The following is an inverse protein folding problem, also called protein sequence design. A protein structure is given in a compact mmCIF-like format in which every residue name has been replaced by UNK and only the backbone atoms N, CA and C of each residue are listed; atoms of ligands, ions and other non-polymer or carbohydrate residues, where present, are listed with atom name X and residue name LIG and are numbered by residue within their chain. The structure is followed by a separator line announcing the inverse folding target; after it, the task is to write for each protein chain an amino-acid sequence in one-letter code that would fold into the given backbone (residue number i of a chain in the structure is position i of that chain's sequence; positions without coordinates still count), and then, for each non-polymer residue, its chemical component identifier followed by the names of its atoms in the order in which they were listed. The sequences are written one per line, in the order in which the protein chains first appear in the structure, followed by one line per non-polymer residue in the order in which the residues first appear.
data_IF_211021876722
#
_entry.id   IF_211021876722
#
_cell.length_a   1.000
_cell.length_b   1.000
_cell.length_c   1.000
_cell.angle_alpha   90.00
_cell.angle_beta   90.00
_cell.angle_gamma   90.00
#
_symmetry.space_group_name_H-M   'P 1'
#
loop_
_entity.id
_entity.type
_entity.pdbx_description
1 polymer ?
#
# COMPACT_ATOMS: atom_id res chain seq x y z
N UNK A 1 11.52 -4.67 -36.33
CA UNK A 1 10.33 -4.11 -35.49
C UNK A 1 10.89 -2.83 -35.40
N UNK A 2 10.32 -1.98 -36.26
CA UNK A 2 10.81 -0.37 -35.71
C UNK A 2 10.87 0.18 -34.67
N UNK A 3 12.18 1.07 -34.19
CA UNK A 3 12.22 1.56 -32.55
C UNK A 3 11.06 2.38 -32.63
N UNK A 4 9.96 2.41 -31.74
CA UNK A 4 8.82 3.10 -31.20
C UNK A 4 9.82 4.37 -31.02
N UNK A 5 9.32 6.12 -31.44
CA UNK A 5 9.35 7.19 -31.36
C UNK A 5 8.16 8.20 -30.71
N UNK A 6 9.14 8.76 -29.34
CA UNK A 6 8.24 9.93 -28.60
C UNK A 6 8.00 11.21 -29.61
N UNK A 7 6.91 11.83 -29.86
CA UNK A 7 7.03 13.62 -30.64
C UNK A 7 8.23 14.00 -29.48
N UNK A 8 8.73 15.10 -30.16
CA UNK A 8 9.57 16.48 -29.62
C UNK A 8 8.15 17.19 -29.37
N UNK A 9 8.66 17.94 -27.93
CA UNK A 9 7.30 19.07 -28.07
C UNK A 9 8.58 20.05 -27.02
N UNK A 10 9.58 20.86 -27.60
CA UNK A 10 10.64 21.21 -26.90
C UNK A 10 10.06 22.66 -26.35
N UNK A 11 10.60 22.26 -25.15
CA UNK A 11 10.82 23.73 -23.82
C UNK A 11 11.78 23.36 -23.29
N UNK A 12 11.94 25.46 -23.00
CA UNK A 12 13.10 25.94 -22.48
C UNK A 12 12.83 25.60 -20.77
N UNK A 13 13.78 25.20 -20.30
CA UNK A 13 13.80 25.16 -18.75
C UNK A 13 15.02 25.87 -18.32
N UNK A 14 14.75 26.99 -16.73
CA UNK A 14 16.42 27.30 -16.57
C UNK A 14 16.26 26.90 -15.00
N UNK A 15 17.31 26.75 -14.62
CA UNK A 15 17.37 26.55 -13.01
C UNK A 15 19.09 26.61 -12.48
N UNK A 16 19.41 27.80 -11.68
CA UNK A 16 20.74 28.24 -10.60
C UNK A 16 21.31 28.78 -12.50
N UNK A 17 20.66 29.80 -13.26
CA UNK A 17 21.16 30.48 -14.01
C UNK A 17 21.74 29.34 -15.25
N UNK A 18 21.41 27.80 -15.32
CA UNK A 18 21.78 26.89 -16.81
C UNK A 18 20.37 26.95 -17.23
N UNK A 19 19.92 27.06 -18.53
CA UNK A 19 19.39 27.09 -19.60
C UNK A 19 19.64 25.70 -20.26
N UNK A 20 18.58 25.23 -20.45
CA UNK A 20 18.54 23.78 -21.46
C UNK A 20 16.91 23.46 -22.05
N UNK A 21 17.20 22.84 -23.29
CA UNK A 21 15.83 22.43 -23.57
C UNK A 21 15.96 21.12 -23.53
N UNK A 22 13.84 20.90 -23.15
CA UNK A 22 13.90 19.62 -22.49
C UNK A 22 12.87 19.28 -23.92
N UNK A 23 13.02 18.10 -24.67
CA UNK A 23 12.11 17.46 -25.73
C UNK A 23 10.86 16.93 -25.00
N UNK A 24 10.71 16.26 -23.74
CA UNK A 24 9.73 15.75 -23.61
C UNK A 24 9.36 15.96 -22.10
N UNK A 25 9.40 17.02 -21.24
CA UNK A 25 8.66 17.45 -20.21
C UNK A 25 7.34 17.56 -20.34
N UNK A 26 6.63 17.51 -21.88
CA UNK A 26 5.18 17.44 -21.70
C UNK A 26 4.41 15.55 -21.80
N UNK A 27 5.97 14.67 -21.79
CA UNK A 27 5.10 13.30 -20.83
C UNK A 27 4.59 13.43 -19.80
N UNK A 28 5.15 14.46 -18.57
CA UNK A 28 4.63 14.26 -17.56
C UNK A 28 3.79 15.45 -17.39
N UNK A 29 2.32 14.35 -17.40
CA UNK A 29 0.53 15.32 -17.19
C UNK A 29 1.05 16.21 -16.03
N UNK A 30 0.87 17.33 -15.97
CA UNK A 30 0.36 17.91 -14.42
C UNK A 30 -0.45 17.52 -14.16
N UNK A 31 -1.86 16.47 -14.30
CA UNK A 31 -2.90 15.62 -13.35
C UNK A 31 -2.27 14.11 -13.15
N UNK A 32 -1.26 14.17 -13.03
CA UNK A 32 -0.13 12.62 -12.50
C UNK A 32 -1.41 12.14 -11.97
N UNK A 33 -1.32 12.56 -10.48
CA UNK A 33 -2.47 12.40 -9.52
C UNK A 33 -3.85 11.60 -10.18
N UNK A 34 -4.44 12.46 -11.03
CA UNK A 34 -5.65 11.92 -11.61
C UNK A 34 -5.61 10.37 -12.11
N UNK A 35 -4.82 10.47 -13.27
CA UNK A 35 -4.00 9.61 -13.80
C UNK A 35 -3.55 8.37 -12.80
N UNK A 36 -3.02 8.24 -11.95
CA UNK A 36 -2.78 7.37 -10.85
C UNK A 36 -4.16 6.57 -10.56
N UNK A 37 -5.04 7.70 -10.06
CA UNK A 37 -6.70 6.88 -9.88
C UNK A 37 -7.35 6.37 -10.88
N UNK A 38 -7.09 7.06 -12.28
CA UNK A 38 -7.66 6.84 -13.37
C UNK A 38 -6.95 7.13 -14.63
N UNK A 39 -6.77 5.68 -15.33
CA UNK A 39 -5.31 5.76 -16.56
C UNK A 39 -6.19 5.92 -18.00
N UNK A 40 -7.37 6.05 -17.53
CA UNK A 40 -8.28 6.56 -18.58
C UNK A 40 -7.59 7.92 -19.01
N UNK A 41 -7.35 9.03 -17.79
CA UNK A 41 -6.59 10.07 -18.33
C UNK A 41 -5.07 10.38 -18.70
N UNK A 42 -4.91 9.34 -19.23
CA UNK A 42 -3.52 9.29 -19.30
C UNK A 42 -3.59 9.90 -21.18
N UNK A 43 -2.85 11.00 -21.68
CA UNK A 43 -2.63 11.14 -22.71
C UNK A 43 -3.13 10.64 -23.84
N UNK A 44 -3.41 10.52 -24.72
CA UNK A 44 -3.48 9.13 -25.80
C UNK A 44 -2.41 9.18 -26.75
N UNK A 45 -1.70 10.32 -26.92
CA UNK A 45 -0.25 10.10 -27.41
C UNK A 45 0.63 9.56 -26.77
N UNK A 46 0.82 9.85 -25.25
CA UNK A 46 1.63 8.87 -24.34
C UNK A 46 1.35 7.51 -24.48
N UNK A 47 0.08 7.26 -24.42
CA UNK A 47 -0.86 5.92 -24.02
C UNK A 47 -0.19 5.39 -25.44
N UNK A 48 -0.06 5.58 -26.70
CA UNK A 48 0.24 5.51 -27.59
C UNK A 48 1.81 4.78 -27.78
N UNK A 49 2.18 5.55 -27.00
CA UNK A 49 3.73 5.22 -27.26
C UNK A 49 3.98 4.45 -26.62
N UNK A 50 3.55 4.58 -24.68
CA UNK A 50 3.66 3.12 -23.81
C UNK A 50 3.47 1.66 -24.59
N UNK A 51 1.91 1.62 -25.73
CA UNK A 51 1.79 0.61 -26.13
C UNK A 51 2.74 -0.06 -27.45
N UNK A 52 3.37 0.72 -28.27
CA UNK A 52 4.61 0.61 -28.90
C UNK A 52 5.63 0.26 -28.14
N UNK A 53 6.59 0.65 -27.25
CA UNK A 53 7.21 0.54 -26.38
C UNK A 53 6.88 -1.38 -25.81
N UNK A 54 5.86 -1.62 -25.47
CA UNK A 54 5.39 -2.43 -24.87
C UNK A 54 5.21 -3.82 -26.49
N UNK A 55 4.96 -3.22 -27.39
CA UNK A 55 4.92 -4.45 -28.15
C UNK A 55 6.37 -4.12 -29.10
N UNK A 56 7.20 -3.49 -28.78
CA UNK A 56 8.55 -3.58 -29.35
C UNK A 56 9.44 -4.92 -28.24
N UNK A 57 9.19 -4.40 -27.50
CA UNK A 57 9.86 -5.29 -26.02
C UNK A 57 9.45 -6.98 -26.70
N UNK A 58 8.36 -6.91 -26.57
CA UNK A 58 7.36 -8.32 -27.09
C UNK A 58 8.03 -9.05 -28.15
N UNK A 59 8.28 -8.18 -29.20
CA UNK A 59 8.97 -8.67 -30.17
C UNK A 59 10.70 -9.04 -29.88
N UNK A 60 11.14 -8.19 -29.21
CA UNK A 60 12.41 -8.37 -29.01
C UNK A 60 12.73 -9.77 -28.18
N UNK A 61 11.83 -9.88 -27.03
CA UNK A 61 12.32 -11.02 -25.92
C UNK A 61 11.49 -12.40 -26.71
N UNK A 62 10.58 -12.17 -27.95
CA UNK A 62 9.82 -13.50 -27.92
C UNK A 62 10.88 -14.87 -28.18
N UNK A 63 11.92 -14.84 -28.57
CA UNK A 63 12.90 -16.04 -28.46
C UNK A 63 13.54 -16.48 -27.19
N UNK A 64 13.25 -15.46 -26.33
CA UNK A 64 13.19 -15.85 -24.34
C UNK A 64 12.19 -16.53 -23.66
N UNK A 65 11.01 -16.92 -24.61
CA UNK A 65 9.88 -17.44 -23.45
C UNK A 65 9.87 -18.09 -23.30
N UNK A 66 10.53 -19.28 -23.80
CA UNK A 66 11.03 -20.42 -23.53
C UNK A 66 11.66 -20.77 -22.04
N UNK A 67 12.84 -19.97 -22.49
CA UNK A 67 13.45 -20.15 -21.24
C UNK A 67 13.42 -18.96 -19.95
N UNK A 68 12.34 -17.85 -19.99
CA UNK A 68 11.61 -17.28 -19.18
C UNK A 68 10.73 -18.19 -18.45
N UNK A 69 9.86 -19.02 -19.32
CA UNK A 69 9.18 -20.15 -18.62
C UNK A 69 9.64 -21.09 -17.70
N UNK A 70 10.90 -21.60 -18.49
CA UNK A 70 11.80 -22.61 -17.33
C UNK A 70 12.58 -22.24 -16.57
N UNK A 71 12.72 -21.05 -16.64
CA UNK A 71 13.07 -20.71 -15.00
C UNK A 71 12.48 -20.09 -13.90
N UNK A 72 11.20 -19.21 -14.56
CA UNK A 72 9.95 -19.30 -13.61
C UNK A 72 9.76 -19.91 -13.10
N UNK A 73 9.44 -21.14 -13.76
CA UNK A 73 8.76 -22.82 -13.11
C UNK A 73 10.05 -23.50 -12.15
N UNK A 74 11.33 -23.00 -12.35
CA UNK A 74 12.46 -23.71 -11.74
C UNK A 74 12.10 -22.75 -10.55
N UNK A 75 12.19 -21.07 -10.62
CA UNK A 75 12.23 -20.39 -9.49
C UNK A 75 11.29 -20.93 -8.43
N UNK A 76 10.33 -20.52 -8.96
CA UNK A 76 8.90 -21.47 -8.07
C UNK A 76 8.59 -22.57 -7.40
N UNK A 77 9.40 -23.23 -8.13
CA UNK A 77 9.09 -25.11 -7.59
C UNK A 77 10.41 -25.14 -6.71
N UNK A 78 11.27 -23.75 -6.41
CA UNK A 78 11.93 -23.75 -4.95
C UNK A 78 11.42 -23.00 -4.00
N UNK A 79 9.91 -22.44 -4.08
CA UNK A 79 9.09 -21.94 -3.26
C UNK A 79 8.28 -23.07 -2.48
N UNK A 80 8.06 -23.35 -1.40
CA UNK A 80 6.84 -24.38 -0.41
C UNK A 80 6.09 -22.88 -0.56
N UNK A 81 5.23 -23.74 -1.01
CA UNK A 81 3.69 -23.26 -1.57
C UNK A 81 2.65 -23.23 -0.28
N UNK A 82 2.51 -24.49 0.45
CA UNK A 82 2.02 -24.35 1.30
C UNK A 82 2.93 -24.59 2.77
N UNK A 83 2.90 -23.42 3.48
CA UNK A 83 3.52 -23.08 4.73
C UNK A 83 2.87 -21.94 5.69
N UNK A 84 4.03 -22.02 6.94
CA UNK A 84 3.54 -21.53 8.14
C UNK A 84 4.87 -20.67 8.53
N UNK A 85 4.47 -19.78 8.59
CA UNK A 85 5.69 -18.99 9.73
C UNK A 85 5.30 -19.56 11.15
N UNK A 86 6.39 -19.67 12.08
CA UNK A 86 6.70 -19.73 13.40
C UNK A 86 5.62 -18.77 14.03
N UNK A 87 4.88 -19.76 14.95
CA UNK A 87 4.08 -18.23 15.51
C UNK A 87 4.98 -17.39 16.75
N UNK A 88 4.49 -16.59 16.89
CA UNK A 88 4.93 -15.18 17.72
C UNK A 88 3.73 -15.10 18.84
N UNK A 89 3.95 -15.15 20.03
CA UNK A 89 3.35 -14.61 21.35
C UNK A 89 2.94 -13.34 21.15
N UNK A 90 1.90 -12.72 21.08
CA UNK A 90 1.50 -11.58 21.24
C UNK A 90 0.55 -11.06 22.34
N UNK A 91 0.36 -11.16 23.66
CA UNK A 91 -0.73 -10.64 24.85
C UNK A 91 -1.40 -12.02 24.76
N UNK A 92 -2.79 -11.98 24.57
CA UNK A 92 -3.70 -13.10 24.92
C UNK A 92 -3.48 -14.47 23.88
N UNK A 93 -2.96 -14.14 22.89
CA UNK A 93 -2.50 -14.70 21.70
C UNK A 93 -1.01 -15.46 20.98
N UNK A 94 -0.94 -16.13 20.21
CA UNK A 94 -0.12 -16.51 19.57
C UNK A 94 -0.53 -16.78 17.97
N UNK A 95 -0.04 -15.78 17.36
CA UNK A 95 -0.23 -15.54 15.88
C UNK A 95 0.97 -15.92 14.66
N UNK A 96 0.40 -16.51 13.85
CA UNK A 96 1.08 -16.80 12.75
C UNK A 96 0.37 -16.57 11.14
N UNK A 97 1.16 -16.68 10.29
CA UNK A 97 1.25 -16.50 8.72
C UNK A 97 1.16 -18.07 7.67
N UNK A 98 -0.32 -18.08 7.66
CA UNK A 98 -0.14 -19.35 6.60
C UNK A 98 0.10 -18.67 5.02
N UNK A 99 0.32 -19.31 4.13
CA UNK A 99 0.43 -19.75 2.74
C UNK A 99 0.06 -20.85 2.17
N UNK A 100 -0.82 -20.73 1.24
CA UNK A 100 -1.71 -22.01 0.29
C UNK A 100 -1.07 -22.06 -0.91
N UNK A 101 -0.80 -23.53 -1.42
CA UNK A 101 -0.64 -23.59 -2.77
C UNK A 101 -1.78 -22.96 -3.72
N UNK A 102 -3.09 -22.97 -3.78
CA UNK A 102 -3.99 -22.57 -4.69
C UNK A 102 -4.27 -21.11 -4.43
N UNK A 103 -3.88 -20.37 -3.01
CA UNK A 103 -4.13 -19.24 -2.69
C UNK A 103 -2.77 -18.52 -3.41
N UNK A 104 -3.17 -16.80 -3.41
CA UNK A 104 -2.23 -15.87 -3.72
C UNK A 104 -1.81 -14.85 -2.91
N UNK A 105 -2.71 -15.05 -1.80
CA UNK A 105 -2.54 -13.98 -0.27
C UNK A 105 -2.67 -14.77 0.77
N UNK A 106 -1.50 -13.80 1.64
CA UNK A 106 -1.78 -14.72 3.42
C UNK A 106 -3.04 -15.03 4.00
N UNK A 107 -2.70 -15.60 5.06
CA UNK A 107 -4.16 -16.16 6.31
C UNK A 107 -3.10 -15.83 7.12
N UNK A 108 -3.64 -14.66 7.57
CA UNK A 108 -3.12 -14.24 9.53
C UNK A 108 -3.81 -14.96 10.50
N UNK A 109 -3.80 -16.12 11.12
CA UNK A 109 -4.11 -16.86 11.91
C UNK A 109 -3.61 -16.28 13.58
N UNK A 110 -4.44 -16.55 14.40
CA UNK A 110 -4.36 -16.52 15.85
C UNK A 110 -4.87 -17.84 16.73
N UNK A 111 -4.24 -18.02 17.72
CA UNK A 111 -4.86 -19.08 18.68
C UNK A 111 -4.50 -18.52 19.75
N UNK A 112 -5.43 -18.75 20.73
CA UNK A 112 -5.55 -17.82 22.72
C UNK A 112 -4.39 -18.73 23.02
N UNK A 113 -3.78 -18.24 24.05
CA UNK A 113 -2.41 -19.01 24.89
C UNK A 113 -3.87 -19.91 25.82
N UNK A 114 -2.84 -21.38 25.35
CA UNK A 114 -3.75 -22.51 26.34
C UNK A 114 -4.78 -22.82 25.82
N UNK A 115 -5.02 -22.71 24.41
CA UNK A 115 -6.28 -23.06 23.76
C UNK A 115 -5.75 -23.62 22.72
N UNK A 116 -6.64 -24.50 21.96
CA UNK A 116 -6.31 -25.29 20.64
C UNK A 116 -7.22 -24.76 19.31
N UNK A 117 -7.84 -23.94 19.68
CA UNK A 117 -8.65 -23.18 18.72
C UNK A 117 -7.90 -22.23 18.11
N UNK A 118 -7.90 -22.60 16.72
CA UNK A 118 -7.34 -21.34 15.61
C UNK A 118 -8.63 -20.87 15.13
N UNK A 119 -8.19 -19.66 14.77
CA UNK A 119 -8.97 -18.26 14.56
C UNK A 119 -8.62 -17.52 13.18
N UNK A 120 -8.84 -17.63 12.00
CA UNK A 120 -8.64 -16.94 10.63
C UNK A 120 -8.59 -15.80 11.08
N UNK A 121 -8.06 -14.92 11.30
CA UNK A 121 -7.98 -13.66 11.64
C UNK A 121 -8.38 -12.68 10.12
N UNK A 122 -7.98 -13.02 9.36
CA UNK A 122 -7.41 -12.55 7.62
C UNK A 122 -7.79 -13.26 7.09
N UNK A 123 -8.29 -13.56 5.72
CA UNK A 123 -7.74 -14.07 4.51
C UNK A 123 -8.01 -13.33 3.57
N UNK A 124 -6.49 -12.90 2.72
CA UNK A 124 -6.65 -12.27 1.79
C UNK A 124 -7.12 -12.95 0.62
N UNK A 125 -7.23 -14.28 -0.04
CA UNK A 125 -8.18 -14.91 -1.15
C UNK A 125 -9.65 -14.42 -1.13
N UNK A 126 -9.95 -14.57 0.82
CA UNK A 126 -11.38 -14.61 0.69
C UNK A 126 -12.10 -13.44 0.84
N UNK A 127 -10.82 -12.12 1.13
CA UNK A 127 -11.48 -11.25 0.99
C UNK A 127 -11.70 -10.24 -0.63
N UNK A 128 -10.39 -10.48 -1.36
CA UNK A 128 -10.39 -10.27 -2.63
C UNK A 128 -11.59 -10.72 -3.69
N UNK A 129 -12.04 -12.15 -3.08
CA UNK A 129 -12.96 -12.76 -3.37
C UNK A 129 -14.51 -11.83 -3.58
N UNK A 130 -14.52 -11.22 -2.60
CA UNK A 130 -15.80 -10.33 -2.02
C UNK A 130 -16.21 -9.13 -2.90
N UNK A 131 -14.43 -8.40 -2.80
CA UNK A 131 -14.79 -7.62 -3.30
C UNK A 131 -14.73 -7.32 -5.20
N UNK A 132 -14.56 -8.39 -5.90
CA UNK A 132 -15.08 -8.43 -7.51
C UNK A 132 -13.36 -7.34 -8.36
N UNK A 133 -12.38 -7.45 -7.58
CA UNK A 133 -11.34 -6.49 -7.97
C UNK A 133 -10.50 -7.19 -8.96
N UNK A 134 -9.74 -6.25 -10.44
CA UNK A 134 -8.41 -6.84 -10.49
C UNK A 134 -7.46 -6.81 -9.94
N UNK A 135 -7.24 -5.50 -9.30
CA UNK A 135 -5.87 -5.40 -8.32
C UNK A 135 -6.66 -5.59 -7.25
N UNK A 136 -5.93 -6.07 -5.77
CA UNK A 136 -5.60 -6.19 -5.01
C UNK A 136 -4.31 -6.32 -3.72
N UNK A 137 -4.27 -5.00 -3.21
CA UNK A 137 -3.06 -4.56 -2.37
C UNK A 137 -3.59 -4.83 -1.21
N UNK A 138 -2.87 -5.03 -0.43
CA UNK A 138 -3.46 -4.89 1.44
C UNK A 138 -1.64 -4.03 1.31
N UNK A 139 -2.15 -3.22 2.34
CA UNK A 139 -1.08 -2.53 2.70
C UNK A 139 -0.84 -2.77 4.18
N UNK A 140 -1.44 -2.57 5.00
CA UNK A 140 -1.02 -3.09 7.06
C UNK A 140 -2.62 -4.10 7.39
N UNK A 141 -2.67 -4.70 8.16
CA UNK A 141 -2.99 -5.61 8.74
C UNK A 141 -2.71 -5.44 10.81
N UNK A 142 -3.54 -4.64 11.07
CA UNK A 142 -3.48 -4.61 12.80
C UNK A 142 -4.50 -5.15 13.43
N UNK A 143 -4.03 -5.81 14.63
CA UNK A 143 -5.34 -6.53 15.68
C UNK A 143 -5.14 -5.57 16.97
N UNK A 144 -6.43 -4.81 17.25
CA UNK A 144 -6.44 -4.06 18.60
C UNK A 144 -5.68 -4.63 20.00
N UNK A 145 -5.44 -3.85 20.89
CA UNK A 145 -4.88 -4.31 22.14
C UNK A 145 -5.71 -5.35 22.85
N UNK A 146 -7.11 -5.50 22.57
CA UNK A 146 -7.86 -5.90 23.22
C UNK A 146 -8.52 -7.28 22.68
N UNK A 147 -7.77 -7.30 21.23
CA UNK A 147 -7.73 -8.40 20.49
C UNK A 147 -9.65 -8.26 20.14
N UNK A 148 -10.06 -7.38 19.87
CA UNK A 148 -11.46 -7.03 19.74
C UNK A 148 -11.36 -7.11 18.07
N UNK A 149 -10.64 -6.18 17.34
CA UNK A 149 -10.34 -5.40 16.08
C UNK A 149 -9.56 -5.78 15.19
N UNK A 150 -9.84 -5.89 13.49
CA UNK A 150 -8.91 -5.65 12.80
C UNK A 150 -9.16 -4.71 12.46
N UNK A 151 -8.20 -3.93 12.24
CA UNK A 151 -7.67 -2.50 11.15
C UNK A 151 -6.84 -3.42 9.82
N UNK A 152 -7.07 -2.65 8.93
CA UNK A 152 -6.71 -3.07 7.55
C UNK A 152 -6.47 -2.16 6.25
N UNK A 153 -6.08 -1.79 5.29
CA UNK A 153 -5.68 -1.12 4.54
C UNK A 153 -5.84 -1.70 3.19
N UNK A 154 -6.47 -1.42 1.99
CA UNK A 154 -6.48 -1.88 0.98
C UNK A 154 -6.61 -0.99 -0.27
N UNK A 155 -5.03 -0.62 -0.92
CA UNK A 155 -5.03 -0.29 -2.45
C UNK A 155 -5.96 -1.33 -3.78
N UNK A 156 -7.32 -1.02 -4.21
CA UNK A 156 -7.93 -1.77 -5.17
C UNK A 156 -7.85 -0.93 -6.74
N UNK A 157 -6.85 -0.54 -6.94
CA UNK A 157 -6.69 0.29 -8.08
C UNK A 157 -4.83 0.40 -8.55
N UNK A 158 -3.94 -0.32 -8.01
CA UNK A 158 -2.78 0.03 -7.67
C UNK A 158 -2.17 1.29 -7.75
N UNK A 159 -3.10 2.40 -7.42
CA UNK A 159 -2.64 3.84 -7.31
C UNK A 159 -1.69 3.81 -5.86
N UNK A 160 -1.60 3.22 -4.89
CA UNK A 160 -0.94 3.44 -3.59
C UNK A 160 -1.75 4.39 -2.80
N UNK A 161 -3.22 4.69 -3.19
CA UNK A 161 -3.56 5.29 -2.31
C UNK A 161 -4.35 4.55 -1.40
N UNK A 162 -4.15 3.83 -0.49
CA UNK A 162 -4.89 2.83 0.37
C UNK A 162 -6.37 3.34 1.39
N UNK A 163 -7.21 2.66 1.25
CA UNK A 163 -8.39 2.92 2.36
C UNK A 163 -8.19 2.00 3.31
N UNK A 164 -8.45 2.51 4.47
CA UNK A 164 -8.27 1.75 6.11
C UNK A 164 -9.93 1.15 6.23
N UNK A 165 -10.17 0.24 6.29
CA UNK A 165 -11.30 -0.50 6.90
C UNK A 165 -11.05 -1.34 8.77
N UNK A 166 -12.22 -0.64 9.51
CA UNK A 166 -11.82 -1.66 11.04
C UNK A 166 -12.79 -2.46 11.32
N UNK A 167 -12.57 -3.75 11.41
CA UNK A 167 -13.91 -4.81 11.80
C UNK A 167 -12.95 -5.62 13.03
N UNK A 168 -14.38 -5.70 13.65
CA UNK A 168 -14.85 -6.76 14.79
C UNK A 168 -14.38 -7.41 14.27
N UNK A 169 -13.44 -8.63 15.28
CA UNK A 169 -13.31 -9.86 14.86
C UNK A 169 -13.93 -11.17 14.79
N UNK A 170 -15.07 -11.27 15.69
CA UNK A 170 -16.07 -11.92 16.13
C UNK A 170 -17.13 -11.96 15.44
N UNK A 171 -17.59 -10.60 14.79
CA UNK A 171 -19.04 -10.34 13.71
C UNK A 171 -18.76 -10.25 12.77
N UNK A 172 -17.15 -10.13 11.80
CA UNK A 172 -16.73 -9.55 10.98
C UNK A 172 -17.46 -8.25 10.37
N UNK A 173 -18.07 -7.33 11.06
CA UNK A 173 -18.80 -6.17 10.93
C UNK A 173 -18.12 -5.25 10.76
N UNK A 174 -17.59 -4.35 9.60
CA UNK A 174 -17.07 -2.86 10.13
C UNK A 174 -17.52 -2.30 10.93
N UNK A 175 -17.13 -1.38 12.10
CA UNK A 175 -17.23 -0.58 12.96
C UNK A 175 -16.75 0.88 12.49
N UNK A 176 -16.17 1.38 11.64
CA UNK A 176 -16.27 2.70 11.14
C UNK A 176 -16.10 2.76 9.45
N UNK A 177 -16.91 3.61 9.58
CA UNK A 177 -16.28 4.56 8.09
C UNK A 177 -15.11 4.42 7.31
N UNK A 178 -14.91 3.80 6.07
CA UNK A 178 -13.70 3.87 5.14
C UNK A 178 -13.09 5.10 5.39
N UNK A 179 -12.08 5.19 5.33
CA UNK A 179 -10.85 6.18 5.71
C UNK A 179 -9.94 6.05 4.59
N UNK A 180 -10.63 6.87 3.65
CA UNK A 180 -9.53 6.54 1.96
C UNK A 180 -8.56 8.04 2.12
N UNK A 181 -7.49 7.88 0.80
CA UNK A 181 -6.44 8.73 0.41
C UNK A 181 -5.48 8.79 1.54
N UNK A 182 -4.98 7.06 2.18
CA UNK A 182 -3.97 7.42 3.07
C UNK A 182 -2.89 6.65 2.63
N UNK A 183 -1.58 6.78 3.31
CA UNK A 183 -0.61 5.49 2.93
C UNK A 183 -0.85 4.20 3.37
N UNK A 184 -1.59 4.11 4.33
CA UNK A 184 -1.99 2.63 4.44
C UNK A 184 -1.60 2.48 5.81
N UNK A 185 -0.48 2.84 6.37
CA UNK A 185 -0.07 2.52 7.74
C UNK A 185 -1.23 3.08 9.11
N UNK A 186 -1.82 2.00 9.82
CA UNK A 186 -2.21 2.19 10.57
C UNK A 186 -1.41 1.30 12.07
N UNK A 187 -2.36 2.07 13.36
CA UNK A 187 -1.74 2.03 14.75
C UNK A 187 -2.72 2.31 15.70
N UNK A 188 -2.78 1.42 16.32
CA UNK A 188 -3.99 1.60 16.95
C UNK A 188 -3.68 2.47 18.70
N UNK A 189 -4.59 2.75 19.36
CA UNK A 189 -4.39 3.76 20.57
C UNK A 189 -4.24 2.87 21.52
N UNK A 190 -3.58 2.18 22.45
CA UNK A 190 -3.27 1.46 23.71
C UNK A 190 -4.76 1.11 24.30
N UNK A 191 -5.95 1.91 24.34
CA UNK A 191 -7.04 1.62 24.70
C UNK A 191 -8.24 1.30 23.73
N UNK A 192 -7.37 1.08 22.51
CA UNK A 192 -8.54 0.38 21.30
C UNK A 192 -9.24 1.73 21.15
N UNK A 193 -9.81 2.74 21.52
CA UNK A 193 -10.90 3.71 20.64
C UNK A 193 -10.42 4.50 19.68
N UNK A 194 -8.75 4.63 19.06
CA UNK A 194 -8.65 5.70 18.36
C UNK A 194 -7.59 4.46 17.11
N UNK A 195 -7.27 4.82 16.40
CA UNK A 195 -6.96 4.69 14.82
C UNK A 195 -5.67 6.11 14.94
N UNK A 196 -4.46 5.77 14.62
CA UNK A 196 -3.42 6.91 13.90
C UNK A 196 -3.31 6.63 12.64
N UNK A 197 -3.72 7.43 11.41
CA UNK A 197 -3.05 7.34 10.36
C UNK A 197 -2.58 8.18 9.57
N UNK A 198 -1.67 8.03 8.76
CA UNK A 198 -0.80 9.17 7.73
C UNK A 198 -2.10 9.42 6.36
N UNK A 199 -2.20 10.91 6.13
CA UNK A 199 -2.77 11.51 4.65
C UNK A 199 -1.78 11.57 3.93
N UNK A 200 -1.81 11.23 2.53
CA UNK A 200 -1.19 11.77 1.80
C UNK A 200 -1.47 12.95 0.94
N UNK A 201 -0.31 13.99 0.66
CA UNK A 201 -0.49 14.77 0.01
C UNK A 201 -0.87 15.42 -1.44
N UNK A 202 -0.89 16.48 -1.94
CA UNK A 202 -0.51 16.38 -3.48
C UNK A 202 0.04 16.20 -4.33
N UNK A 203 1.25 15.88 -3.78
CA UNK A 203 2.53 15.34 -4.47
C UNK A 203 2.74 13.76 -3.69
N UNK A 204 1.48 12.69 -3.49
CA UNK A 204 1.45 11.66 -2.89
C UNK A 204 2.26 11.22 -1.95
N UNK A 205 2.84 12.16 -1.00
CA UNK A 205 3.47 11.97 0.36
C UNK A 205 3.02 11.55 1.71
N UNK A 206 3.05 11.25 2.34
CA UNK A 206 2.63 10.92 3.56
C UNK A 206 3.10 12.40 4.13
N UNK A 207 2.09 13.17 4.70
CA UNK A 207 2.15 14.79 4.94
C UNK A 207 2.10 14.75 6.46
N UNK A 208 0.49 14.49 6.84
CA UNK A 208 -0.17 14.51 8.00
C UNK A 208 -0.38 13.03 8.65
N UNK A 209 -0.75 13.11 10.04
CA UNK A 209 -0.81 12.19 10.67
C UNK A 209 -2.54 12.64 11.65
N UNK A 210 -3.18 11.98 11.47
CA UNK A 210 -4.59 12.39 12.03
C UNK A 210 -4.85 11.05 13.04
N UNK A 211 -5.96 11.09 13.81
CA UNK A 211 -6.26 10.70 14.86
C UNK A 211 -7.80 10.32 14.69
N UNK A 212 -8.37 9.31 14.51
CA UNK A 212 -10.08 8.49 14.06
C UNK A 212 -10.64 7.82 15.38
N UNK A 213 -11.41 8.62 15.49
CA UNK A 213 -11.75 7.46 16.57
C UNK A 213 -12.64 6.58 15.68
N UNK A 214 -12.79 5.47 16.77
CA UNK A 214 -13.62 4.28 16.25
C UNK A 214 -14.93 4.27 16.50
N UNK A 215 -15.78 4.06 15.58
CA UNK A 215 -17.52 4.71 15.33
C UNK A 215 -17.84 5.91 15.14
N UNK A 216 -16.69 6.88 15.17
CA UNK A 216 -17.23 8.06 14.79
C UNK A 216 -17.36 8.21 12.92
N UNK A 217 -17.35 9.48 12.72
CA UNK A 217 -17.50 9.99 11.25
C UNK A 217 -16.24 10.43 11.33
N UNK A 218 -15.74 9.82 9.73
CA UNK A 218 -14.16 10.67 9.33
C UNK A 218 -14.01 12.55 9.06
N UNK A 219 -15.14 12.51 9.40
CA UNK A 219 -15.18 14.55 9.40
C UNK A 219 -14.83 15.04 11.18
N UNK A 220 -14.90 14.17 11.91
CA UNK A 220 -14.46 14.21 12.91
C UNK A 220 -13.21 14.22 13.26
N UNK A 221 -11.90 13.53 12.25
CA UNK A 221 -11.15 13.64 12.44
C UNK A 221 -10.08 14.31 13.46
N UNK A 222 -9.13 14.30 13.84
CA UNK A 222 -8.37 15.10 14.29
C UNK A 222 -6.46 15.00 13.82
N UNK A 223 -6.39 16.25 13.37
CA UNK A 223 -5.11 16.32 12.87
C UNK A 223 -4.25 16.66 14.18
N UNK A 224 -3.78 15.61 14.17
CA UNK A 224 -2.50 15.92 15.35
C UNK A 224 -0.70 16.35 14.96
N UNK A 225 -0.02 16.11 13.66
CA UNK A 225 0.57 16.65 13.45
C UNK A 225 0.86 17.07 11.66
N UNK A 226 1.29 17.94 11.15
CA UNK A 226 1.09 18.00 9.82
C UNK A 226 2.26 18.81 9.33
N UNK A 227 3.95 18.21 8.72
CA UNK A 227 4.47 18.59 7.98
C UNK A 227 4.49 19.42 7.02
N UNK A 228 5.54 20.66 7.51
CA UNK A 228 5.45 22.18 6.67
C UNK A 228 6.31 22.02 5.41
N UNK A 229 7.60 20.89 6.08
CA UNK A 229 8.91 20.95 4.93
C UNK A 229 8.65 20.01 3.62
N UNK A 230 8.32 20.16 2.62
CA UNK A 230 8.02 19.87 1.43
C UNK A 230 9.01 18.57 0.83
N UNK A 231 10.14 18.05 1.04
CA UNK A 231 10.75 16.99 0.76
C UNK A 231 10.86 16.22 2.12
N UNK A 232 10.47 16.48 3.50
CA UNK A 232 10.08 15.39 4.19
C UNK A 232 8.44 14.63 4.31
N UNK A 233 8.18 13.19 4.65
CA UNK A 233 7.98 12.81 4.70
C UNK A 233 7.15 12.25 6.01
N UNK A 234 6.23 11.53 6.64
CA UNK A 234 6.15 11.39 7.86
C UNK A 234 5.17 9.93 8.23
N UNK A 235 5.53 10.01 9.71
CA UNK A 235 4.95 8.28 9.92
C UNK A 235 4.55 8.38 11.52
N UNK A 236 4.09 7.14 11.68
CA UNK A 236 3.83 7.32 12.90
C UNK A 236 4.14 5.75 13.67
N UNK A 237 4.59 5.32 15.04
CA UNK A 237 4.88 4.24 15.57
C UNK A 237 4.59 4.33 17.08
N UNK A 238 4.66 3.19 17.88
CA UNK A 238 4.67 2.57 19.42
C UNK A 238 5.86 2.60 19.62
N UNK A 239 7.08 3.11 20.70
CA UNK A 239 7.89 2.37 21.26
C UNK A 239 7.73 0.84 21.61
N UNK A 240 8.01 0.13 21.77
CA UNK A 240 8.63 -1.42 22.30
C UNK A 240 8.07 -1.93 23.23
N UNK A 241 8.26 -0.64 24.25
CA UNK A 241 7.54 -0.73 25.80
C UNK A 241 6.10 -0.34 25.71
N UNK A 242 5.64 -0.02 24.96
CA UNK A 242 4.10 0.35 24.31
C UNK A 242 3.46 1.83 25.14
N UNK A 243 4.53 2.82 25.52
CA UNK A 243 4.43 3.75 26.48
C UNK A 243 4.38 5.17 25.80
N UNK A 244 5.15 4.82 24.56
CA UNK A 244 5.12 6.51 24.00
C UNK A 244 4.94 6.17 22.43
N UNK A 245 4.40 7.13 21.67
CA UNK A 245 4.24 6.79 20.72
C UNK A 245 4.97 8.06 19.80
N UNK A 246 6.26 7.67 18.89
CA UNK A 246 6.75 8.61 17.95
C UNK A 246 6.28 9.09 16.42
N UNK A 247 6.36 10.52 16.18
CA UNK A 247 5.98 10.77 14.89
C UNK A 247 7.10 10.77 14.42
N UNK A 248 7.71 10.31 13.18
CA UNK A 248 9.10 10.10 12.80
C UNK A 248 9.13 10.98 11.49
N UNK A 249 9.51 12.18 11.13
CA UNK A 249 9.70 12.65 9.94
C UNK A 249 11.32 13.13 9.39
N UNK A 250 10.79 12.42 8.19
CA UNK A 250 12.57 12.54 7.47
C UNK A 250 12.30 12.67 5.92
N UNK A 251 13.48 12.87 5.61
CA UNK A 251 13.84 12.88 3.86
C UNK A 251 14.56 11.91 3.33
N UNK A 252 15.65 11.41 2.85
CA UNK A 252 16.92 10.51 2.48
C UNK A 252 17.44 11.08 3.15
N UNK A 253 18.11 12.03 3.99
CA UNK A 253 19.38 12.72 4.49
C UNK A 253 19.17 12.63 5.89
N UNK A 254 18.00 12.98 6.42
CA UNK A 254 17.67 13.37 7.91
C UNK A 254 16.32 13.34 8.28
N UNK A 255 16.39 12.90 9.55
CA UNK A 255 15.28 11.97 10.27
C UNK A 255 15.05 12.62 11.91
N UNK A 256 13.87 13.24 11.90
CA UNK A 256 13.35 13.86 13.39
C UNK A 256 12.37 13.05 14.44
N UNK A 257 12.39 13.01 15.68
CA UNK A 257 11.68 11.67 16.12
C UNK A 257 10.90 12.68 17.39
#
# INVERSE_FOLDING_TARGET
MKIPQLSKKSETKSCHNVTWTDDYSWVHQKNILEVLKDSTKLLPEVRKYLEEENKYTEFHLKDTKEFQKTLFNEIKGRIKLDDESLPFKDKNYEYWTKTTKKGNYSIKCRKKIGTDEVEEVWNGDKEKSKLRTEYFGVGDLEVSYNDKFLAYSLDLKGSEYFTIYVRDIKTGKLVTEKIENTSGSINFSLDDQYIFYSKLDENHRPRSIFRHQIGSSVNEDLLIFEEKTKAFTVSIGISSDEKYYFINSSDHNTSEK
#
